data_IF_639427560233
#
_entry.id   IF_639427560233
#
_cell.length_a   1.000
_cell.length_b   1.000
_cell.length_c   1.000
_cell.angle_alpha   90.00
_cell.angle_beta   90.00
_cell.angle_gamma   90.00
#
_symmetry.space_group_name_H-M   'P 1'
#
loop_
_entity.id
_entity.type
_entity.pdbx_description
1 polymer ?
#
# COMPACT_ATOMS: atom_id res chain seq x y z
N UNK A 1 0.16 -8.25 11.67
CA UNK A 1 0.29 -7.06 10.49
C UNK A 1 -0.03 -7.50 9.38
N UNK A 2 0.81 -8.12 8.71
CA UNK A 2 1.48 -8.86 7.67
C UNK A 2 -0.01 -9.54 6.81
N UNK A 3 -0.38 -10.48 8.04
CA UNK A 3 -1.73 -10.99 7.06
C UNK A 3 -2.96 -10.47 7.32
N UNK A 4 -3.16 -9.91 8.25
CA UNK A 4 -4.46 -8.83 8.43
C UNK A 4 -4.75 -7.51 7.85
N UNK A 5 -3.34 -6.79 7.11
CA UNK A 5 -3.32 -6.01 6.99
C UNK A 5 -3.86 -4.75 7.63
N UNK A 6 -4.77 -3.71 7.00
CA UNK A 6 -5.43 -2.81 7.38
C UNK A 6 -6.79 -2.94 9.25
N UNK A 7 -6.96 -4.14 8.96
CA UNK A 7 -7.71 -5.36 10.05
C UNK A 7 -7.25 -5.15 10.82
N UNK A 8 -6.06 -5.58 10.93
CA UNK A 8 -4.92 -5.64 12.04
C UNK A 8 -4.77 -4.16 12.70
N UNK A 9 -4.89 -2.88 11.62
CA UNK A 9 -4.48 -1.55 12.38
C UNK A 9 -6.03 -1.39 13.14
N UNK A 10 -7.53 -1.55 12.77
CA UNK A 10 -8.37 -1.22 13.16
C UNK A 10 -8.41 -2.29 14.54
N UNK A 11 -8.20 -3.16 14.81
CA UNK A 11 -8.13 -4.17 15.79
C UNK A 11 -7.12 -3.49 17.21
N UNK A 12 -6.45 -2.94 17.07
CA UNK A 12 -5.14 -2.52 17.57
C UNK A 12 -5.57 -1.06 18.00
N UNK A 13 -7.21 -0.71 17.59
CA UNK A 13 -7.93 0.75 17.97
C UNK A 13 -7.29 2.04 16.72
N UNK A 14 -6.77 1.52 15.59
CA UNK A 14 -6.18 2.60 15.12
C UNK A 14 -7.38 2.77 13.44
N UNK A 15 -8.19 3.34 13.78
CA UNK A 15 -9.17 3.55 12.68
C UNK A 15 -10.30 2.98 13.64
N UNK A 16 -11.60 3.00 12.28
CA UNK A 16 -12.98 2.36 12.74
C UNK A 16 -13.02 1.30 11.84
N UNK A 17 -14.24 0.50 11.93
CA UNK A 17 -15.03 -0.42 11.10
C UNK A 17 -15.30 -0.18 9.56
N UNK A 18 -15.61 0.73 9.35
CA UNK A 18 -16.33 1.65 8.23
C UNK A 18 -14.97 2.01 7.16
N UNK A 19 -13.82 1.91 8.11
CA UNK A 19 -12.61 1.91 6.85
C UNK A 19 -11.95 0.82 6.11
N UNK A 20 -12.75 -0.06 6.94
CA UNK A 20 -12.01 -1.35 6.18
C UNK A 20 -13.14 -1.10 4.60
N UNK A 21 -14.70 -1.19 4.16
CA UNK A 21 -15.36 -1.31 4.17
C UNK A 21 -14.78 0.00 2.67
N UNK A 22 -13.98 1.00 3.29
CA UNK A 22 -13.25 2.00 1.91
C UNK A 22 -11.91 1.87 1.32
N UNK A 23 -11.55 0.57 2.11
CA UNK A 23 -10.26 -0.09 1.08
C UNK A 23 -10.56 -0.94 0.53
N UNK A 24 -9.77 -0.89 -1.01
CA UNK A 24 -9.65 -2.25 -1.49
C UNK A 24 -9.20 -3.30 -1.25
N UNK A 25 -9.55 -4.62 -1.27
CA UNK A 25 -9.76 -5.69 -1.06
C UNK A 25 -9.87 -5.74 0.85
N UNK A 26 -10.84 -4.94 1.28
CA UNK A 26 -10.75 -4.27 2.52
C UNK A 26 -9.75 -4.51 3.21
N UNK A 27 -8.67 -3.75 2.42
CA UNK A 27 -7.20 -3.29 3.16
C UNK A 27 -6.42 -4.43 3.50
N UNK A 28 -6.72 -6.23 3.21
CA UNK A 28 -6.03 -7.53 3.22
C UNK A 28 -6.06 -7.82 2.07
N UNK A 29 -4.88 -8.70 1.66
CA UNK A 29 -4.72 -9.60 0.29
C UNK A 29 -4.93 -11.26 1.15
N UNK A 30 -5.70 -11.98 0.47
CA UNK A 30 -6.53 -13.27 1.12
C UNK A 30 -5.47 -13.86 1.39
N UNK A 31 -4.31 -14.20 0.20
CA UNK A 31 -3.56 -15.23 -0.02
C UNK A 31 -1.91 -15.03 0.39
N UNK A 32 -1.87 -13.82 1.08
CA UNK A 32 -0.44 -13.36 2.01
C UNK A 32 0.54 -14.64 2.90
N UNK A 33 1.64 -15.08 2.31
CA UNK A 33 2.18 -15.99 2.70
C UNK A 33 3.38 -15.29 3.14
N UNK A 34 3.43 -14.90 4.15
CA UNK A 34 4.36 -14.89 5.11
C UNK A 34 5.89 -15.55 5.81
N UNK A 35 5.69 -16.71 5.48
CA UNK A 35 7.16 -17.68 5.83
C UNK A 35 8.17 -17.37 5.01
N UNK A 36 7.86 -16.61 4.22
CA UNK A 36 9.08 -16.15 3.04
C UNK A 36 9.75 -14.62 3.33
N UNK A 37 9.27 -14.05 3.82
CA UNK A 37 9.51 -12.38 4.16
C UNK A 37 10.66 -12.38 5.50
N UNK A 38 11.31 -12.88 6.21
CA UNK A 38 11.91 -12.66 6.99
C UNK A 38 12.68 -11.48 7.45
N UNK A 39 14.09 -11.66 6.64
CA UNK A 39 14.73 -10.54 5.81
C UNK A 39 13.98 -9.01 5.61
N UNK A 40 13.00 -9.40 4.79
CA UNK A 40 12.03 -8.03 4.88
C UNK A 40 11.49 -7.21 6.16
N UNK A 41 11.15 -8.61 6.45
CA UNK A 41 10.54 -8.16 7.86
C UNK A 41 11.11 -6.83 8.65
N UNK A 42 12.87 -7.69 8.82
CA UNK A 42 13.62 -6.79 9.91
C UNK A 42 14.20 -5.50 9.59
N UNK A 43 13.82 -5.07 7.93
CA UNK A 43 14.06 -4.12 7.20
C UNK A 43 12.58 -3.07 7.44
N UNK A 44 11.48 -3.62 7.45
CA UNK A 44 10.46 -3.07 7.53
C UNK A 44 9.58 -2.73 8.70
N UNK A 45 9.97 -3.54 9.64
CA UNK A 45 9.10 -3.27 10.43
C UNK A 45 9.39 -2.22 11.30
N UNK A 46 10.28 -1.35 11.61
CA UNK A 46 10.45 0.12 12.47
C UNK A 46 10.07 1.08 11.06
N UNK A 47 9.90 0.90 10.33
CA UNK A 47 9.10 2.19 9.28
C UNK A 47 7.68 1.96 9.01
N UNK A 48 6.69 0.98 9.99
CA UNK A 48 5.21 0.92 10.16
C UNK A 48 5.10 2.25 10.66
N UNK A 49 3.83 3.10 9.87
CA UNK A 49 3.80 4.19 10.63
C UNK A 49 4.62 5.30 10.14
N UNK A 50 5.56 5.48 8.83
CA UNK A 50 6.19 6.48 8.40
C UNK A 50 5.88 6.91 7.36
N UNK A 51 5.89 7.80 6.31
CA UNK A 51 5.45 8.42 5.27
C UNK A 51 6.86 7.97 4.51
N UNK A 52 7.89 8.27 4.50
CA UNK A 52 9.22 7.79 3.68
C UNK A 52 9.50 9.10 3.56
N UNK A 53 10.50 8.44 1.89
CA UNK A 53 11.04 9.83 0.94
C UNK A 53 10.85 9.06 -0.66
N UNK A 54 11.28 10.16 -1.28
CA UNK A 54 10.79 10.59 -2.47
C UNK A 54 9.28 11.33 -3.15
N UNK A 55 8.11 9.97 -3.52
CA UNK A 55 6.93 10.96 -3.87
C UNK A 55 6.24 10.39 -2.62
N UNK A 56 6.57 10.21 -1.58
CA UNK A 56 5.61 9.73 -0.58
C UNK A 56 5.20 11.07 0.28
N UNK A 57 3.63 11.39 0.32
CA UNK A 57 3.81 12.77 1.20
C UNK A 57 2.41 12.30 1.62
N UNK A 58 2.20 13.37 2.98
CA UNK A 58 0.50 13.95 3.72
C UNK A 58 0.30 15.11 2.89
N UNK A 59 -0.89 15.65 2.26
CA UNK A 59 -1.03 16.65 2.03
C UNK A 59 -2.39 16.85 2.36
N UNK A 60 -2.77 18.08 2.72
CA UNK A 60 -4.38 18.95 3.07
C UNK A 60 -4.68 19.34 2.06
N UNK A 61 -5.29 19.26 1.53
CA UNK A 61 -6.22 19.56 0.05
C UNK A 61 -7.45 20.14 0.52
N UNK A 62 -8.01 21.41 -0.76
CA UNK A 62 -8.90 21.73 -0.73
C UNK A 62 -10.19 21.25 -2.37
N UNK A 63 -11.14 20.90 -2.89
CA UNK A 63 -11.61 20.91 -3.57
C UNK A 63 -11.57 21.81 -4.52
N UNK A 64 -11.64 21.76 -5.24
CA UNK A 64 -11.23 23.22 -6.24
C UNK A 64 -13.02 23.05 -7.08
N UNK A 65 -12.58 22.18 -7.87
CA UNK A 65 -13.45 22.06 -8.91
C UNK A 65 -13.94 20.37 -9.18
N UNK A 66 -15.76 20.34 -9.08
CA UNK A 66 -15.94 19.20 -9.40
C UNK A 66 -16.36 19.47 -10.82
N UNK A 67 -16.36 17.98 -11.35
CA UNK A 67 -16.06 17.89 -12.90
C UNK A 67 -17.39 16.65 -12.79
N UNK A 68 -17.90 15.44 -11.98
CA UNK A 68 -19.28 15.05 -12.55
C UNK A 68 -20.01 15.21 -10.66
N UNK A 69 -20.82 15.93 -10.63
CA UNK A 69 -21.97 15.70 -9.68
C UNK A 69 -22.46 14.77 -8.79
N UNK A 70 -23.07 13.61 -9.46
CA UNK A 70 -23.09 12.45 -9.19
C UNK A 70 -22.37 11.61 -8.51
N UNK A 71 -21.12 11.42 -9.33
CA UNK A 71 -20.14 10.48 -8.20
C UNK A 71 -19.78 11.69 -7.22
N UNK A 72 -19.21 12.61 -7.16
CA UNK A 72 -18.81 13.79 -6.22
C UNK A 72 -20.01 13.55 -5.27
N UNK A 73 -20.93 13.66 -4.89
CA UNK A 73 -22.15 13.05 -3.87
C UNK A 73 -21.93 11.80 -3.40
N UNK A 74 -21.70 11.08 -4.26
CA UNK A 74 -21.44 9.39 -3.91
C UNK A 74 -20.06 9.55 -2.73
N UNK A 75 -19.27 10.16 -3.27
CA UNK A 75 -17.89 10.00 -2.64
C UNK A 75 -18.34 10.92 -1.12
N UNK A 76 -18.97 12.09 -1.24
CA UNK A 76 -19.23 12.92 -0.20
C UNK A 76 -17.76 13.78 -0.28
N UNK A 77 -17.79 13.79 -1.32
CA UNK A 77 -16.99 15.22 -2.15
C UNK A 77 -17.85 16.37 -2.51
N UNK A 78 -17.45 17.92 -2.46
CA UNK A 78 -17.79 19.28 -2.64
C UNK A 78 -17.16 20.39 -2.32
N UNK A 79 -17.26 21.47 -3.50
CA UNK A 79 -16.39 23.09 -3.61
C UNK A 79 -16.03 22.96 -2.36
N UNK A 80 -14.91 23.48 -1.94
CA UNK A 80 -14.26 24.11 -0.71
C UNK A 80 -13.89 23.08 0.47
N UNK A 81 -14.15 21.72 0.35
CA UNK A 81 -14.17 20.96 1.57
C UNK A 81 -12.39 19.96 1.31
N UNK A 82 -12.60 20.96 3.13
CA UNK A 82 -10.76 19.88 3.37
C UNK A 82 -10.62 18.54 2.80
N UNK A 83 -9.69 18.07 2.49
CA UNK A 83 -9.26 16.40 2.44
C UNK A 83 -8.08 16.15 2.90
N UNK A 84 -7.23 15.50 3.31
CA UNK A 84 -6.43 14.75 3.45
C UNK A 84 -6.15 13.13 2.34
N UNK A 85 -5.14 13.82 1.91
CA UNK A 85 -4.48 12.82 0.95
C UNK A 85 -2.97 12.19 1.48
N UNK A 86 -3.11 10.66 1.81
CA UNK A 86 -2.05 10.31 2.20
C UNK A 86 -1.42 9.10 1.14
N UNK A 87 0.36 9.26 0.50
CA UNK A 87 0.47 8.31 -0.41
C UNK A 87 1.91 8.64 0.10
N UNK A 88 1.30 7.01 0.44
CA UNK A 88 2.72 5.89 1.24
C UNK A 88 2.76 4.45 0.56
N UNK A 89 3.27 3.44 0.61
CA UNK A 89 3.12 2.33 0.40
C UNK A 89 4.11 1.25 1.25
N UNK A 90 4.47 0.24 1.00
CA UNK A 90 5.34 -1.03 1.88
C UNK A 90 6.40 -1.02 2.16
N UNK A 91 6.92 0.31 2.27
CA UNK A 91 8.16 0.92 2.15
C UNK A 91 9.71 0.18 2.06
N UNK A 92 10.22 -0.23 3.15
CA UNK A 92 11.69 -0.85 2.70
C UNK A 92 11.41 -2.50 2.52
N UNK A 93 10.43 -2.98 3.18
CA UNK A 93 9.65 -4.33 3.23
C UNK A 93 9.20 -4.64 1.64
N UNK A 94 8.30 -3.99 0.92
CA UNK A 94 8.20 -4.34 -0.40
C UNK A 94 9.12 -4.29 -1.04
N UNK A 95 10.29 -3.32 -1.15
CA UNK A 95 11.84 -3.00 -2.31
C UNK A 95 12.21 -4.47 -1.66
N UNK A 96 12.57 -4.40 -0.84
CA UNK A 96 13.35 -6.32 -0.05
C UNK A 96 12.75 -7.07 -0.95
N UNK A 97 10.98 -7.91 -0.50
CA UNK A 97 10.82 -8.55 -1.29
C UNK A 97 11.12 -8.58 -2.73
N UNK A 98 10.50 -7.86 -3.40
CA UNK A 98 11.00 -7.14 -4.80
C UNK A 98 12.56 -7.43 -5.37
N UNK A 99 13.64 -6.85 -4.41
CA UNK A 99 14.54 -7.63 -4.68
C UNK A 99 15.39 -8.87 -4.94
N UNK A 100 14.39 -9.79 -3.20
CA UNK A 100 15.25 -10.65 -3.30
C UNK A 100 14.32 -11.86 -4.59
N UNK A 101 12.90 -11.30 -4.99
CA UNK A 101 12.67 -12.27 -6.11
C UNK A 101 12.96 -11.59 -7.24
N UNK A 102 13.59 -10.68 -7.92
CA UNK A 102 14.15 -10.80 -9.12
C UNK A 102 15.55 -11.03 -9.14
N UNK A 103 16.04 -11.33 -7.98
CA UNK A 103 17.56 -12.20 -8.40
C UNK A 103 16.89 -13.68 -8.33
N UNK A 104 16.25 -14.40 -7.26
CA UNK A 104 15.49 -15.37 -8.12
C UNK A 104 15.37 -15.63 -9.14
N UNK A 105 14.24 -15.10 -10.12
CA UNK A 105 14.16 -14.93 -11.04
C UNK A 105 14.84 -14.82 -12.05
N UNK A 106 15.96 -14.46 -12.27
CA UNK A 106 17.25 -13.94 -13.18
C UNK A 106 18.12 -15.56 -12.57
N UNK A 107 18.41 -15.97 -11.63
CA UNK A 107 18.85 -17.40 -11.58
C UNK A 107 18.53 -18.48 -12.17
N UNK A 108 16.91 -18.37 -12.66
CA UNK A 108 16.04 -19.41 -13.07
C UNK A 108 15.67 -18.97 -14.72
N UNK A 109 15.68 -17.99 -14.43
CA UNK A 109 15.09 -17.42 -16.27
C UNK A 109 16.10 -18.24 -17.24
N UNK A 110 17.14 -18.06 -17.89
CA UNK A 110 17.78 -19.18 -18.55
C UNK A 110 16.99 -20.44 -18.42
N UNK A 111 16.78 -21.34 -17.99
CA UNK A 111 17.00 -22.59 -17.73
C UNK A 111 14.75 -22.74 -18.08
N UNK A 112 14.49 -21.83 -18.15
CA UNK A 112 13.32 -21.36 -18.84
C UNK A 112 12.91 -20.43 -20.37
N UNK A 113 14.18 -20.34 -20.39
CA UNK A 113 13.88 -20.11 -22.11
C UNK A 113 13.61 -18.32 -21.95
N UNK A 114 13.29 -17.88 -21.10
CA UNK A 114 13.43 -16.32 -20.35
C UNK A 114 14.32 -15.35 -20.55
N UNK A 115 14.25 -14.64 -22.03
CA UNK A 115 15.45 -13.70 -22.48
C UNK A 115 15.46 -12.53 -21.95
N UNK A 116 15.90 -11.64 -21.12
CA UNK A 116 15.63 -10.28 -21.11
C UNK A 116 16.58 -9.64 -22.21
N UNK A 117 15.71 -8.61 -22.90
CA UNK A 117 16.71 -7.44 -23.35
C UNK A 117 17.35 -7.24 -22.99
N UNK A 118 18.94 -6.58 -22.99
CA UNK A 118 19.89 -6.13 -22.74
C UNK A 118 20.59 -5.29 -23.91
#
# INVERSE_FOLDING_TARGET
MLRGGARYAVEQGHGVPRDLERCEDGGAVGDADVTRVERALERGASQVGSLGSANHFLEIQAVDTVYDETCARAFGLRVGLVCVMIHCGSRGLGHQICSDHVRAMDAVMRRYGIRTCC
#
